data_IF_692607165036
#
_entry.id   IF_692607165036
#
_cell.length_a   1.000
_cell.length_b   1.000
_cell.length_c   1.000
_cell.angle_alpha   90.00
_cell.angle_beta   90.00
_cell.angle_gamma   90.00
#
_symmetry.space_group_name_H-M   'P 1'
#
loop_
_entity.id
_entity.type
_entity.pdbx_description
1 polymer ?
#
# COMPACT_ATOMS: atom_id res chain seq x y z
N UNK A 1 -5.66 7.49 36.73
CA UNK A 1 -5.31 6.46 36.39
C UNK A 1 -4.84 6.98 35.04
N UNK A 2 -3.94 6.84 34.30
CA UNK A 2 -3.14 7.60 33.15
C UNK A 2 -3.60 6.47 31.75
N UNK A 3 -4.65 6.93 31.03
CA UNK A 3 -5.40 6.57 29.41
C UNK A 3 -3.99 6.02 28.84
N UNK A 4 -3.42 4.80 28.95
CA UNK A 4 -2.52 4.46 27.62
C UNK A 4 -3.49 4.34 26.33
N UNK A 5 -3.11 5.51 25.43
CA UNK A 5 -3.79 5.94 24.59
C UNK A 5 -2.45 4.99 23.66
N UNK A 6 -3.27 3.68 23.60
CA UNK A 6 -2.68 2.50 22.05
C UNK A 6 -2.23 3.73 21.43
N UNK A 7 -0.87 4.02 20.95
CA UNK A 7 -0.05 4.44 19.98
C UNK A 7 -0.29 3.35 18.95
N UNK A 8 -1.27 3.07 18.20
CA UNK A 8 -1.24 1.99 17.05
C UNK A 8 -0.21 2.35 16.54
N UNK A 9 1.36 2.02 16.02
CA UNK A 9 1.84 2.09 15.00
C UNK A 9 1.50 2.89 13.68
N UNK A 10 1.60 3.63 12.96
CA UNK A 10 1.53 3.82 11.84
C UNK A 10 1.40 3.05 10.61
N UNK A 11 -0.13 2.41 10.41
CA UNK A 11 0.16 1.11 9.50
C UNK A 11 0.30 2.20 8.35
N UNK A 12 0.98 1.39 7.48
CA UNK A 12 1.65 1.68 6.35
C UNK A 12 0.56 1.25 5.48
N UNK A 13 0.18 2.20 4.38
CA UNK A 13 -0.94 1.97 3.52
C UNK A 13 -0.63 2.48 1.89
N UNK A 14 -0.88 0.92 1.01
CA UNK A 14 -0.60 1.38 -0.02
C UNK A 14 -0.71 2.48 -0.65
N UNK A 15 0.46 3.07 -1.62
CA UNK A 15 0.34 4.23 -2.29
C UNK A 15 -0.44 4.13 -3.60
N UNK A 16 -1.89 3.90 -3.56
CA UNK A 16 -2.91 3.41 -4.39
C UNK A 16 -2.46 4.25 -5.68
N UNK A 17 -2.44 5.91 -5.52
CA UNK A 17 -2.19 6.77 -6.46
C UNK A 17 -0.98 6.12 -7.22
N UNK A 18 0.00 6.13 -6.64
CA UNK A 18 1.15 6.02 -7.40
C UNK A 18 1.03 4.58 -8.13
N UNK A 19 0.51 3.34 -7.48
CA UNK A 19 0.27 2.18 -7.98
C UNK A 19 -0.45 1.95 -9.07
N UNK A 20 -2.01 3.13 -9.35
CA UNK A 20 -2.55 2.71 -10.72
C UNK A 20 -1.83 4.11 -11.34
N UNK A 21 -1.05 5.19 -11.20
CA UNK A 21 -0.05 5.75 -12.28
C UNK A 21 0.85 4.62 -12.93
N UNK A 22 1.57 3.82 -12.63
CA UNK A 22 1.82 2.85 -12.57
C UNK A 22 1.48 1.91 -13.48
N UNK A 23 0.79 1.69 -12.96
CA UNK A 23 -0.30 0.59 -14.35
C UNK A 23 -0.86 1.49 -15.16
N UNK A 24 -1.10 2.31 -15.26
CA UNK A 24 -0.98 3.76 -16.44
C UNK A 24 -0.23 3.68 -17.33
N UNK A 25 1.13 3.43 -16.97
CA UNK A 25 2.18 3.58 -17.87
C UNK A 25 2.39 2.61 -18.42
N UNK A 26 2.21 1.62 -17.73
CA UNK A 26 2.45 -0.13 -18.52
C UNK A 26 1.76 -0.53 -19.24
N UNK A 27 0.04 -0.02 -19.23
CA UNK A 27 -1.36 -0.36 -20.10
C UNK A 27 -1.61 -1.41 -19.24
N UNK A 28 -1.12 -1.45 -17.99
CA UNK A 28 -2.08 -3.05 -17.06
C UNK A 28 -3.18 -2.36 -16.29
N UNK A 29 -3.67 -3.30 -16.37
CA UNK A 29 -5.10 -3.00 -15.00
C UNK A 29 -4.85 -3.86 -13.97
N UNK A 30 -5.32 -3.63 -13.01
CA UNK A 30 -5.43 -4.56 -11.55
C UNK A 30 -5.56 -5.82 -11.46
N UNK A 31 -6.40 -6.41 -12.55
CA UNK A 31 -6.40 -7.62 -12.66
C UNK A 31 -5.37 -8.42 -13.27
N UNK A 32 -4.34 -7.72 -14.42
CA UNK A 32 -2.94 -7.88 -14.99
C UNK A 32 -2.17 -8.23 -13.62
N UNK A 33 -1.80 -7.17 -12.90
CA UNK A 33 -1.12 -7.10 -11.98
C UNK A 33 -1.27 -7.64 -10.77
N UNK A 34 -2.90 -8.25 -10.69
CA UNK A 34 -2.92 -9.23 -10.02
C UNK A 34 -2.18 -10.70 -10.47
N UNK A 35 -2.23 -11.35 -11.69
CA UNK A 35 -1.89 -12.20 -12.29
C UNK A 35 -0.40 -12.06 -12.14
N UNK A 36 0.54 -10.54 -12.44
CA UNK A 36 1.83 -10.88 -12.29
C UNK A 36 2.38 -10.83 -10.84
N UNK A 37 1.41 -10.78 -9.89
CA UNK A 37 1.74 -10.90 -8.54
C UNK A 37 1.43 -12.81 -7.93
N UNK A 38 1.12 -13.11 -8.52
CA UNK A 38 0.61 -14.51 -8.33
C UNK A 38 -0.39 -14.64 -7.55
N UNK A 39 -1.33 -13.43 -6.96
CA UNK A 39 -2.70 -13.08 -6.28
C UNK A 39 -3.59 -13.30 -6.50
N UNK A 40 -4.67 -13.32 -5.71
CA UNK A 40 -6.04 -13.46 -6.25
C UNK A 40 -6.83 -12.11 -6.67
N UNK A 41 -7.48 -11.82 -7.36
CA UNK A 41 -7.52 -10.62 -7.87
C UNK A 41 -8.95 -9.73 -6.82
N UNK A 42 -9.96 -10.50 -6.52
CA UNK A 42 -10.42 -9.95 -5.55
C UNK A 42 -9.64 -9.27 -4.26
N UNK A 43 -8.46 -10.34 -3.58
CA UNK A 43 -7.55 -9.74 -2.36
C UNK A 43 -6.80 -8.51 -3.33
N UNK A 44 -6.01 -8.46 -4.49
CA UNK A 44 -5.80 -6.94 -4.79
C UNK A 44 -6.66 -6.15 -4.55
N UNK A 45 -7.20 -6.03 -5.00
CA UNK A 45 -8.38 -4.90 -5.43
C UNK A 45 -8.72 -4.54 -3.54
N UNK A 46 -9.49 -5.35 -3.01
CA UNK A 46 -9.40 -5.02 -1.81
C UNK A 46 -8.38 -3.92 -0.82
N UNK A 47 -7.06 -4.80 -0.70
CA UNK A 47 -6.27 -4.58 -0.54
C UNK A 47 -5.55 -2.58 -0.98
N UNK A 48 -6.17 -2.76 -2.56
CA UNK A 48 -5.73 -1.64 -3.05
C UNK A 48 -6.41 -0.54 -3.03
N UNK A 49 -8.05 -1.05 -2.39
CA UNK A 49 -9.72 -0.11 -1.89
C UNK A 49 -9.01 0.29 -0.44
N UNK A 50 -8.28 -0.40 0.58
CA UNK A 50 -8.31 -0.26 1.94
C UNK A 50 -8.98 -0.63 2.42
N UNK A 51 -9.61 -1.85 1.93
CA UNK A 51 -10.56 -2.88 2.19
C UNK A 51 -9.91 -4.03 3.24
N UNK A 52 -8.97 -4.43 2.33
CA UNK A 52 -8.22 -5.65 3.15
C UNK A 52 -6.90 -4.62 3.96
N UNK A 53 -6.39 -5.96 4.34
CA UNK A 53 -5.29 -5.62 5.33
C UNK A 53 -4.20 -6.33 3.97
N UNK A 54 -2.82 -6.14 3.70
CA UNK A 54 -2.26 -6.38 3.06
C UNK A 54 -0.91 -7.09 4.11
N UNK A 55 -0.58 -8.38 3.46
CA UNK A 55 0.50 -9.45 4.48
C UNK A 55 1.86 -8.91 3.74
N UNK A 56 2.57 -10.05 4.31
CA UNK A 56 4.05 -9.69 3.83
C UNK A 56 4.16 -10.33 2.46
N UNK A 57 3.66 -10.94 1.79
CA UNK A 57 3.76 -12.17 0.38
C UNK A 57 3.05 -10.78 0.07
N UNK A 58 2.08 -9.92 -0.41
CA UNK A 58 1.84 -8.57 -0.86
C UNK A 58 2.67 -8.03 -1.19
N UNK A 59 3.51 -7.28 -0.09
CA UNK A 59 4.31 -6.37 0.06
C UNK A 59 5.61 -7.13 -0.95
N UNK A 60 5.88 -8.37 -0.67
CA UNK A 60 7.23 -8.79 -1.68
C UNK A 60 6.71 -8.79 -2.86
N UNK A 61 5.63 -9.62 -3.26
CA UNK A 61 4.84 -9.42 -4.95
C UNK A 61 4.82 -8.21 -5.35
N UNK A 62 4.35 -7.12 -4.90
CA UNK A 62 4.12 -6.01 -4.96
C UNK A 62 5.89 -5.24 -5.50
N UNK A 63 7.04 -5.48 -4.29
CA UNK A 63 8.01 -4.70 -4.94
C UNK A 63 8.59 -5.73 -5.91
N UNK A 64 8.28 -7.02 -5.96
CA UNK A 64 9.09 -7.72 -7.24
C UNK A 64 8.66 -7.26 -8.36
N UNK A 65 7.35 -6.98 -8.82
CA UNK A 65 6.82 -6.24 -10.04
C UNK A 65 7.33 -5.00 -10.24
N UNK A 66 7.23 -3.94 -9.45
CA UNK A 66 7.97 -2.77 -9.26
C UNK A 66 9.27 -2.61 -9.14
N UNK A 67 10.50 -3.27 -9.37
CA UNK A 67 11.82 -3.28 -8.89
C UNK A 67 12.77 -1.85 -8.31
N UNK A 68 11.98 -0.95 -9.25
CA UNK A 68 12.52 0.67 -9.70
C UNK A 68 12.01 1.70 -8.38
N UNK A 69 10.83 1.21 -7.97
CA UNK A 69 10.05 1.70 -6.51
C UNK A 69 10.68 1.10 -5.37
N UNK A 70 10.95 2.48 -4.20
CA UNK A 70 11.10 1.60 -2.59
C UNK A 70 9.94 1.19 -2.19
N UNK A 71 9.84 0.36 -0.34
CA UNK A 71 9.16 0.69 0.15
C UNK A 71 8.22 1.59 0.53
N UNK A 72 9.30 2.81 0.94
CA UNK A 72 8.76 4.49 1.10
C UNK A 72 8.10 4.58 -0.03
N UNK A 73 8.47 4.64 -1.46
CA UNK A 73 7.34 5.22 -2.49
C UNK A 73 6.10 4.22 -2.64
N UNK A 74 5.78 2.88 -2.28
CA UNK A 74 4.63 1.97 -2.37
C UNK A 74 3.65 2.17 -1.10
N UNK A 75 4.72 1.92 0.01
CA UNK A 75 4.22 2.20 1.54
C UNK A 75 4.82 3.44 2.02
N UNK A 76 4.27 4.90 1.97
CA UNK A 76 4.38 5.73 2.76
C UNK A 76 3.63 5.82 4.29
N UNK A 77 5.17 6.39 5.39
CA UNK A 77 4.66 6.20 6.66
C UNK A 77 3.13 7.39 6.55
N UNK A 78 2.09 7.13 7.03
CA UNK A 78 1.48 8.32 7.45
C UNK A 78 1.75 9.62 7.66
N UNK A 79 2.10 10.37 7.32
CA UNK A 79 2.75 11.73 8.44
C UNK A 79 1.61 12.10 9.04
N UNK A 80 1.43 11.78 10.05
CA UNK A 80 0.64 12.23 10.90
C UNK A 80 1.05 14.40 11.02
N UNK A 81 -0.22 15.08 10.68
CA UNK A 81 0.18 16.55 11.07
C UNK A 81 1.06 16.50 12.12
N UNK A 82 1.62 15.92 12.45
CA UNK A 82 2.33 16.84 14.29
C UNK A 82 1.40 18.52 14.51
N UNK A 83 0.65 18.88 14.62
CA UNK A 83 -0.60 19.63 14.82
C UNK A 83 0.60 21.25 15.24
N UNK A 84 1.17 21.77 14.68
CA UNK A 84 1.71 23.25 14.51
C UNK A 84 0.76 24.25 15.92
N UNK A 85 1.51 24.45 16.57
CA UNK A 85 1.27 25.09 18.00
C UNK A 85 0.59 26.47 16.72
N UNK A 86 -0.30 27.33 17.13
CA UNK A 86 -1.08 28.35 17.01
C UNK A 86 -1.42 28.99 18.60
#
# INVERSE_FOLDING_TARGET
MGSTQQRRPPVRTVNVALVNALLRERGWTRTRLAREMGMDRAHVTEVLLGRAAWGPAFLTALLDVFPRHTLDDLFPVPHHPVGGAA
#
